data_IF_856047787820
#
_entry.id   IF_856047787820
#
_cell.length_a   1.000
_cell.length_b   1.000
_cell.length_c   1.000
_cell.angle_alpha   90.00
_cell.angle_beta   90.00
_cell.angle_gamma   90.00
#
_symmetry.space_group_name_H-M   'P 1'
#
loop_
_entity.id
_entity.type
_entity.pdbx_description
1 polymer ?
#
# COMPACT_ATOMS: atom_id res chain seq x y z
N UNK A 1 19.55 -27.69 -29.80
CA UNK A 1 18.44 -27.77 -29.03
C UNK A 1 19.02 -27.23 -27.84
N UNK A 2 20.10 -27.26 -27.00
CA UNK A 2 21.20 -26.98 -25.72
C UNK A 2 21.41 -25.28 -25.65
N UNK A 3 21.28 -24.37 -26.73
CA UNK A 3 21.57 -23.71 -26.94
C UNK A 3 19.75 -22.56 -26.87
N UNK A 4 18.90 -22.75 -27.38
CA UNK A 4 17.84 -22.59 -27.40
C UNK A 4 16.90 -22.48 -25.80
N UNK A 5 17.58 -23.81 -24.92
CA UNK A 5 16.84 -23.78 -23.41
C UNK A 5 17.41 -22.75 -22.66
N UNK A 6 19.03 -22.63 -22.85
CA UNK A 6 19.65 -21.96 -22.19
C UNK A 6 19.50 -20.13 -22.54
N UNK A 7 18.82 -19.81 -23.77
CA UNK A 7 18.27 -18.24 -24.25
C UNK A 7 16.95 -18.29 -23.00
N UNK A 8 16.14 -19.16 -23.28
CA UNK A 8 14.75 -18.95 -22.34
C UNK A 8 14.85 -19.13 -21.01
N UNK A 9 16.02 -20.01 -20.35
CA UNK A 9 16.30 -19.42 -19.01
C UNK A 9 16.90 -17.99 -18.75
N UNK A 10 17.85 -17.63 -19.97
CA UNK A 10 17.86 -16.24 -19.54
C UNK A 10 16.78 -15.34 -19.85
N UNK A 11 15.43 -15.32 -20.14
CA UNK A 11 14.82 -14.62 -20.73
C UNK A 11 13.63 -14.70 -19.43
N UNK A 12 13.45 -15.57 -18.76
CA UNK A 12 12.85 -16.09 -17.56
C UNK A 12 13.39 -15.70 -15.89
N UNK A 13 14.77 -15.27 -16.23
CA UNK A 13 15.49 -14.53 -14.99
C UNK A 13 15.33 -13.20 -15.05
N UNK A 14 15.19 -12.36 -16.55
CA UNK A 14 14.88 -10.93 -16.36
C UNK A 14 13.35 -10.87 -16.52
N UNK A 15 12.68 -11.50 -16.67
CA UNK A 15 11.40 -11.11 -16.23
C UNK A 15 11.37 -11.32 -14.68
N UNK A 16 11.68 -12.46 -14.28
CA UNK A 16 11.60 -12.61 -12.84
C UNK A 16 12.57 -10.80 -11.85
N UNK A 17 13.72 -10.87 -12.31
CA UNK A 17 14.26 -9.85 -12.07
C UNK A 17 13.25 -8.40 -12.04
N UNK A 18 12.81 -8.08 -12.88
CA UNK A 18 12.08 -6.88 -13.56
C UNK A 18 10.80 -6.91 -12.68
N UNK A 19 9.81 -7.67 -12.08
CA UNK A 19 8.78 -8.02 -11.02
C UNK A 19 9.56 -7.68 -10.22
N UNK A 20 10.34 -7.80 -9.87
CA UNK A 20 11.12 -7.96 -8.10
C UNK A 20 10.99 -6.17 -8.10
N UNK A 21 11.48 -5.07 -9.10
CA UNK A 21 12.13 -4.13 -8.91
C UNK A 21 10.94 -2.56 -8.54
N UNK A 22 9.81 -2.93 -8.67
CA UNK A 22 8.77 -2.26 -9.10
C UNK A 22 7.75 -2.67 -6.97
N UNK A 23 7.89 -3.90 -6.87
CA UNK A 23 7.32 -4.49 -5.72
C UNK A 23 7.85 -3.73 -4.37
N UNK A 24 8.94 -3.48 -4.15
CA UNK A 24 9.57 -2.74 -3.04
C UNK A 24 9.32 -1.78 -2.72
N UNK A 25 9.01 -0.75 -3.48
CA UNK A 25 7.78 0.35 -3.36
C UNK A 25 6.69 0.17 -2.76
N UNK A 26 6.25 -0.04 -3.92
CA UNK A 26 4.77 -0.59 -3.89
C UNK A 26 4.06 -0.86 -2.21
N UNK A 27 2.85 -0.41 -1.79
CA UNK A 27 2.42 -0.18 -0.93
C UNK A 27 1.75 1.33 -0.20
N UNK A 28 1.29 0.90 1.15
CA UNK A 28 0.94 2.14 1.90
C UNK A 28 2.06 3.08 2.46
N UNK A 29 1.73 4.37 2.77
CA UNK A 29 2.83 5.57 3.25
C UNK A 29 2.30 6.27 3.52
N UNK A 30 2.78 7.20 5.03
CA UNK A 30 2.26 8.07 5.60
C UNK A 30 3.15 9.35 5.12
N UNK A 31 2.65 10.20 4.85
CA UNK A 31 2.75 11.76 4.99
C UNK A 31 4.16 11.92 6.26
N UNK A 32 4.64 12.94 6.01
CA UNK A 32 5.61 13.72 6.79
C UNK A 32 5.07 14.26 8.30
N UNK A 33 3.48 14.72 7.85
CA UNK A 33 2.60 14.83 9.11
C UNK A 33 1.95 14.18 9.74
N UNK A 34 1.73 12.83 9.40
CA UNK A 34 0.99 11.73 9.71
C UNK A 34 -0.36 12.28 9.32
N UNK A 35 -0.78 12.89 8.34
CA UNK A 35 -2.04 13.17 8.00
C UNK A 35 -2.78 13.22 6.86
N UNK A 36 -1.96 12.17 5.78
CA UNK A 36 -2.80 11.65 4.20
C UNK A 36 -1.72 10.32 4.94
N UNK A 37 -2.42 8.87 3.85
CA UNK A 37 -1.38 7.94 3.58
C UNK A 37 -1.51 7.88 2.10
N UNK A 38 -1.16 7.57 1.11
CA UNK A 38 -0.79 6.93 0.17
C UNK A 38 -0.45 5.78 -0.19
N UNK A 39 -1.32 5.02 -1.35
CA UNK A 39 -1.13 3.51 -1.60
C UNK A 39 -0.14 3.76 -3.23
N UNK A 40 1.31 3.20 -3.04
CA UNK A 40 1.78 2.87 -4.05
C UNK A 40 1.65 1.85 -5.10
N UNK A 41 1.26 2.23 -6.30
CA UNK A 41 0.62 0.76 -6.81
C UNK A 41 1.43 0.85 -8.36
N UNK A 42 1.29 -0.18 -8.48
CA UNK A 42 2.01 -0.76 -10.62
C UNK A 42 1.08 -0.54 -11.09
N UNK A 43 1.10 0.22 -12.54
CA UNK A 43 0.08 0.39 -13.48
C UNK A 43 1.04 0.42 -14.47
N UNK A 44 0.33 -0.33 -15.77
CA UNK A 44 1.92 -0.31 -16.77
C UNK A 44 3.29 0.01 -16.78
N UNK A 45 3.68 -0.86 -16.31
CA UNK A 45 5.07 -1.10 -15.54
C UNK A 45 5.55 0.47 -14.87
N UNK A 46 4.54 1.48 -14.44
CA UNK A 46 4.86 2.54 -13.83
C UNK A 46 4.11 2.44 -12.60
N UNK A 47 4.64 3.25 -11.92
CA UNK A 47 4.43 3.10 -10.08
C UNK A 47 3.56 4.67 -10.11
N UNK A 48 2.49 4.12 -9.65
CA UNK A 48 1.32 5.64 -9.37
C UNK A 48 0.60 5.22 -7.95
N UNK A 49 0.79 6.78 -7.45
CA UNK A 49 -0.43 6.74 -5.95
C UNK A 49 -1.68 7.29 -5.91
N UNK A 50 -2.79 6.48 -5.41
CA UNK A 50 -3.71 7.39 -4.58
C UNK A 50 -3.59 7.70 -3.26
N UNK A 51 -4.73 8.73 -2.74
CA UNK A 51 -4.64 9.06 -1.50
C UNK A 51 -5.74 8.24 -0.98
N UNK A 52 -5.43 6.70 0.20
CA UNK A 52 -6.42 6.40 0.61
C UNK A 52 -6.81 6.66 2.16
N UNK A 53 -6.08 7.38 2.58
CA UNK A 53 -6.79 7.89 3.66
C UNK A 53 -6.31 9.26 4.25
N UNK A 54 -6.79 10.43 4.66
CA UNK A 54 -6.63 11.47 5.41
C UNK A 54 -7.29 11.70 6.81
N UNK A 55 -6.58 12.12 7.74
CA UNK A 55 -6.59 12.81 9.07
C UNK A 55 -8.35 13.63 9.00
N UNK A 56 -8.73 14.51 8.84
CA UNK A 56 -10.00 15.08 8.28
C UNK A 56 -9.95 15.10 6.88
N UNK A 57 -10.69 13.73 6.26
CA UNK A 57 -11.19 13.55 5.29
C UNK A 57 -12.63 14.65 4.95
N UNK A 58 -13.24 15.57 5.40
CA UNK A 58 -14.13 16.30 5.33
C UNK A 58 -14.30 17.30 5.57
N UNK A 59 -15.00 18.51 4.99
CA UNK A 59 -14.76 19.75 5.58
C UNK A 59 -15.84 20.18 6.61
N UNK A 60 -16.36 21.35 7.14
CA UNK A 60 -16.16 22.29 7.96
C UNK A 60 -17.92 21.57 8.39
N UNK A 61 -18.48 21.17 7.24
CA UNK A 61 -19.88 20.68 6.72
C UNK A 61 -20.24 19.27 7.50
N UNK A 62 -19.21 18.72 7.51
CA UNK A 62 -18.96 17.31 7.65
C UNK A 62 -18.78 16.53 6.03
N UNK A 63 -18.86 17.30 5.01
CA UNK A 63 -19.12 16.67 3.64
C UNK A 63 -17.41 16.13 3.45
N UNK A 64 -16.82 15.19 2.50
CA UNK A 64 -15.85 14.74 2.13
C UNK A 64 -15.37 16.06 1.15
N UNK A 65 -14.15 16.02 1.34
CA UNK A 65 -12.79 17.34 0.82
C UNK A 65 -13.36 17.33 -0.78
N UNK A 66 -13.07 17.84 -1.63
CA UNK A 66 -13.30 17.71 -3.00
C UNK A 66 -11.70 18.48 -3.80
N UNK A 67 -11.63 18.20 -4.89
CA UNK A 67 -10.69 19.05 -5.16
C UNK A 67 -11.21 19.97 -6.01
N UNK A 68 -11.17 21.32 -4.92
CA UNK A 68 -12.08 22.29 -5.40
C UNK A 68 -10.84 23.80 -6.20
N UNK A 69 -9.51 23.17 -6.11
CA UNK A 69 -8.65 23.81 -6.96
C UNK A 69 -7.59 23.08 -8.02
N UNK A 70 -8.76 22.01 -8.88
CA UNK A 70 -8.30 21.55 -9.95
C UNK A 70 -7.96 22.50 -11.11
N UNK A 71 -7.70 22.59 -12.19
CA UNK A 71 -7.41 23.69 -12.95
C UNK A 71 -8.67 22.86 -14.00
N UNK A 72 -8.90 21.89 -14.11
CA UNK A 72 -10.25 21.06 -14.96
C UNK A 72 -11.36 21.31 -14.30
N UNK A 73 -12.30 22.19 -14.23
CA UNK A 73 -13.73 22.37 -13.70
C UNK A 73 -14.48 21.31 -13.57
N UNK A 74 -14.25 20.16 -14.64
CA UNK A 74 -15.35 18.92 -14.25
C UNK A 74 -14.44 17.95 -13.35
N UNK A 75 -13.39 18.40 -13.15
CA UNK A 75 -12.40 17.03 -11.71
C UNK A 75 -13.28 17.95 -10.23
N UNK A 76 -13.49 19.21 -10.07
CA UNK A 76 -13.26 19.94 -9.18
C UNK A 76 -14.25 19.38 -8.04
N UNK A 77 -15.18 18.12 -8.37
CA UNK A 77 -16.00 17.56 -7.58
C UNK A 77 -15.65 16.52 -7.06
N UNK A 78 -14.38 16.38 -7.87
CA UNK A 78 -13.79 14.55 -7.33
C UNK A 78 -13.30 14.59 -6.04
N UNK A 79 -13.51 13.51 -5.00
CA UNK A 79 -13.56 13.18 -3.76
C UNK A 79 -12.21 13.54 -3.42
N UNK A 80 -10.96 14.29 -2.37
CA UNK A 80 -9.44 13.99 -2.56
C UNK A 80 -9.23 12.66 -1.60
N UNK A 81 -10.09 11.53 -0.68
CA UNK A 81 -9.85 10.32 -0.91
C UNK A 81 -10.23 9.64 -1.98
N UNK A 82 -8.82 9.26 -2.38
CA UNK A 82 -9.01 8.14 -4.07
C UNK A 82 -8.87 8.85 -4.91
N UNK A 83 -8.38 10.27 -4.72
CA UNK A 83 -7.86 10.82 -6.04
C UNK A 83 -6.10 10.15 -6.31
N UNK A 84 -6.18 9.80 -7.42
CA UNK A 84 -4.37 9.90 -8.02
C UNK A 84 -3.64 10.94 -8.01
N UNK A 85 -3.12 11.24 -6.87
CA UNK A 85 -1.53 12.49 -6.95
C UNK A 85 -0.72 12.12 -7.61
N UNK A 86 -0.20 11.11 -7.62
CA UNK A 86 0.98 10.16 -8.35
C UNK A 86 1.18 9.59 -9.37
N UNK A 87 1.47 10.22 -10.89
CA UNK A 87 1.42 8.86 -11.84
C UNK A 87 2.89 8.87 -12.91
N UNK A 88 2.90 7.25 -12.90
CA UNK A 88 3.96 7.34 -14.30
C UNK A 88 5.07 7.18 -13.92
N UNK A 89 5.47 7.00 -12.90
CA UNK A 89 6.90 6.64 -12.33
C UNK A 89 7.52 5.86 -12.80
N UNK A 90 8.27 5.86 -13.64
CA UNK A 90 9.45 4.97 -14.02
C UNK A 90 10.72 4.44 -13.44
N UNK A 91 10.74 3.21 -13.20
CA UNK A 91 12.20 2.84 -12.36
C UNK A 91 13.36 2.85 -13.56
N UNK A 92 14.48 3.80 -12.59
CA UNK A 92 15.72 4.60 -13.55
C UNK A 92 16.68 3.72 -13.16
N UNK A 93 16.93 3.51 -11.91
CA UNK A 93 17.91 2.50 -11.45
C UNK A 93 18.07 2.54 -10.19
N UNK A 94 18.39 0.76 -9.78
CA UNK A 94 18.85 0.82 -8.24
C UNK A 94 17.51 1.46 -7.51
N UNK A 95 17.44 2.06 -6.10
CA UNK A 95 15.99 2.79 -5.75
C UNK A 95 15.20 4.12 -6.18
N UNK A 96 15.47 4.37 -7.47
CA UNK A 96 14.82 5.69 -7.60
C UNK A 96 14.20 5.63 -9.07
N UNK A 97 12.80 6.03 -9.03
CA UNK A 97 12.22 5.93 -10.05
C UNK A 97 12.13 7.73 -10.12
N UNK A 98 11.91 7.79 -11.52
CA UNK A 98 11.88 9.36 -12.13
C UNK A 98 10.50 9.54 -13.07
N UNK A 99 10.88 10.68 -13.88
CA UNK A 99 9.74 11.06 -15.17
C UNK A 99 8.32 10.92 -14.50
N UNK A 100 7.95 11.02 -13.70
CA UNK A 100 6.84 11.00 -12.66
C UNK A 100 6.08 12.30 -12.91
N UNK A 101 4.49 13.00 -12.42
CA UNK A 101 3.72 13.67 -11.76
C UNK A 101 3.33 13.46 -11.05
N UNK A 102 3.46 14.25 -10.05
CA UNK A 102 3.24 14.55 -8.65
C UNK A 102 1.66 15.57 -8.89
N UNK A 103 0.69 15.64 -8.64
CA UNK A 103 -0.66 16.60 -8.44
C UNK A 103 -0.61 16.94 -7.10
N UNK A 104 -0.80 18.38 -6.52
CA UNK A 104 -1.15 18.74 -5.02
C UNK A 104 -2.56 19.56 -5.38
N UNK A 105 -3.51 18.87 -4.56
CA UNK A 105 -4.73 19.11 -4.71
C UNK A 105 -4.98 20.71 -3.66
N UNK A 106 -4.33 20.93 -2.92
CA UNK A 106 -4.43 21.91 -1.71
C UNK A 106 -3.84 23.79 -2.77
N UNK A 107 -3.22 22.94 -3.91
CA UNK A 107 -2.44 24.15 -4.58
C UNK A 107 -3.17 23.69 -6.15
N UNK A 108 -3.75 22.91 -6.14
CA UNK A 108 -4.54 22.77 -7.68
C UNK A 108 -3.12 22.69 -9.20
N UNK A 109 -2.14 22.47 -8.52
CA UNK A 109 -0.90 21.51 -9.22
C UNK A 109 -0.13 20.49 -9.56
N UNK A 110 0.35 20.65 -10.72
CA UNK A 110 1.19 19.47 -11.44
C UNK A 110 2.76 19.52 -11.09
N UNK A 111 3.36 18.94 -10.84
CA UNK A 111 4.70 19.01 -10.95
C UNK A 111 6.02 18.05 -11.28
N UNK A 112 6.54 17.66 -12.15
CA UNK A 112 7.55 16.42 -12.45
C UNK A 112 7.97 16.37 -11.20
N UNK A 113 7.98 14.60 -10.96
CA UNK A 113 8.52 14.03 -9.53
C UNK A 113 9.43 12.92 -9.63
N UNK A 114 10.27 12.85 -8.47
CA UNK A 114 10.92 11.77 -8.80
C UNK A 114 10.99 10.66 -7.05
N UNK A 115 11.27 9.79 -6.81
CA UNK A 115 11.45 9.02 -5.45
C UNK A 115 12.01 8.35 -5.85
N UNK A 116 12.75 8.50 -4.46
CA UNK A 116 13.75 7.24 -4.05
C UNK A 116 13.53 6.48 -2.57
N UNK A 117 13.70 5.45 -2.64
CA UNK A 117 13.72 4.35 -1.17
C UNK A 117 14.89 4.43 -0.57
N UNK A 118 15.02 5.31 0.40
CA UNK A 118 16.31 5.34 1.21
C UNK A 118 16.97 4.17 1.82
N UNK A 119 15.52 3.14 2.35
CA UNK A 119 15.58 2.51 3.13
C UNK A 119 13.88 1.75 2.93
N UNK A 120 14.02 0.33 3.93
CA UNK A 120 12.92 -0.55 3.54
C UNK A 120 11.26 0.35 4.36
N UNK A 121 11.47 1.34 5.14
CA UNK A 121 10.59 2.22 5.88
C UNK A 121 10.49 3.51 5.12
N UNK A 122 11.55 4.08 4.34
CA UNK A 122 11.68 5.78 4.04
C UNK A 122 11.94 6.09 2.52
N UNK A 123 10.95 5.79 1.92
CA UNK A 123 10.59 6.88 1.00
C UNK A 123 10.65 8.64 0.62
N UNK A 124 11.75 8.78 0.32
CA UNK A 124 11.79 10.30 -0.16
C UNK A 124 10.92 10.51 -1.55
N UNK A 125 10.12 11.73 -1.85
CA UNK A 125 9.23 11.86 -2.79
C UNK A 125 9.99 13.92 -2.80
N UNK A 126 10.44 14.07 -4.38
CA UNK A 126 10.54 15.25 -4.89
C UNK A 126 10.07 15.91 -5.99
N UNK A 127 9.35 16.55 -6.04
CA UNK A 127 8.64 17.40 -6.83
C UNK A 127 9.59 18.94 -7.07
N UNK A 128 9.67 18.85 -8.61
CA UNK A 128 10.36 20.20 -9.21
C UNK A 128 9.30 20.16 -10.26
N UNK A 129 10.03 21.85 -11.02
CA UNK A 129 9.65 21.96 -11.90
C UNK A 129 10.48 22.51 -12.92
N UNK A 130 10.55 21.94 -14.62
CA UNK A 130 11.58 22.08 -15.49
C UNK A 130 12.97 20.74 -14.99
N UNK A 131 13.72 21.71 -15.08
CA UNK A 131 14.92 20.49 -14.99
C UNK A 131 15.11 20.16 -13.78
N UNK A 132 15.84 18.83 -13.08
CA UNK A 132 16.16 18.50 -12.33
C UNK A 132 16.49 19.53 -10.89
N UNK A 133 16.90 20.78 -11.43
CA UNK A 133 17.96 21.73 -10.51
C UNK A 133 17.16 22.32 -9.38
N UNK A 134 15.68 22.82 -10.00
CA UNK A 134 14.58 23.64 -8.77
C UNK A 134 14.07 22.69 -8.14
N UNK A 135 14.47 21.85 -7.16
CA UNK A 135 13.43 21.12 -6.24
C UNK A 135 12.53 22.25 -5.36
N UNK A 136 11.30 21.83 -5.17
CA UNK A 136 9.98 22.53 -5.28
C UNK A 136 9.80 21.96 -3.52
N UNK A 137 9.59 20.87 -3.79
CA UNK A 137 9.37 20.27 -2.39
C UNK A 137 9.85 18.55 -2.60
N UNK A 138 10.63 18.80 -0.79
CA UNK A 138 11.00 17.20 -1.01
C UNK A 138 10.51 16.62 0.32
N UNK A 139 10.25 16.03 0.59
CA UNK A 139 9.79 15.00 1.96
C UNK A 139 10.12 13.63 1.93
N UNK A 140 10.18 13.01 3.27
CA UNK A 140 10.23 11.69 3.39
C UNK A 140 8.89 11.19 3.88
N UNK A 141 8.70 10.36 3.28
CA UNK A 141 7.61 9.23 3.79
C UNK A 141 7.42 7.77 4.33
N UNK A 142 7.41 7.26 5.42
CA UNK A 142 7.04 6.77 6.52
C UNK A 142 6.29 5.37 6.16
N UNK A 143 6.83 4.17 5.65
CA UNK A 143 5.73 2.77 5.39
C UNK A 143 4.69 2.86 6.33
N UNK A 144 3.67 2.30 5.97
CA UNK A 144 2.28 2.22 6.75
C UNK A 144 3.09 0.72 6.86
N UNK A 145 3.31 0.43 8.55
CA UNK A 145 3.28 -1.21 9.01
C UNK A 145 1.76 -1.75 9.23
N UNK A 146 2.09 -3.17 9.24
CA UNK A 146 0.76 -4.04 9.59
C UNK A 146 0.30 -2.89 11.03
N UNK A 147 0.70 -3.13 11.97
CA UNK A 147 0.63 -2.54 13.19
C UNK A 147 0.02 -1.32 12.94
N UNK A 148 0.14 -0.71 12.27
CA UNK A 148 -0.01 1.05 12.13
C UNK A 148 -1.62 1.03 11.50
N UNK A 149 -1.78 0.03 10.84
CA UNK A 149 -3.24 0.15 9.86
C UNK A 149 -4.12 0.27 11.05
N UNK A 150 -4.20 -0.38 12.40
CA UNK A 150 -5.38 -0.48 13.05
C UNK A 150 -5.35 1.09 14.02
N UNK A 151 -4.08 1.80 14.16
CA UNK A 151 -4.46 3.35 14.65
C UNK A 151 -4.79 3.97 14.16
N UNK A 152 -4.76 4.20 12.36
CA UNK A 152 -5.95 5.33 11.60
C UNK A 152 -7.13 4.94 11.37
N UNK A 153 -7.62 3.62 11.76
CA UNK A 153 -8.93 3.73 11.73
C UNK A 153 -9.14 3.88 13.18
N UNK A 154 -9.69 5.16 13.15
CA UNK A 154 -10.56 5.73 14.25
C UNK A 154 -11.52 5.13 14.57
N UNK A 155 -11.20 3.62 14.90
CA UNK A 155 -12.71 2.88 15.61
C UNK A 155 -12.06 2.90 17.31
N UNK A 156 -12.99 3.48 17.75
CA UNK A 156 -13.33 3.24 19.03
C UNK A 156 -13.41 1.58 19.33
N UNK A 157 -13.17 1.37 20.60
CA UNK A 157 -13.16 -0.02 21.25
C UNK A 157 -14.02 -1.28 20.43
N UNK A 158 -15.17 -0.68 20.01
CA UNK A 158 -16.00 -1.43 19.57
C UNK A 158 -15.87 -1.94 17.96
N UNK A 159 -15.12 -1.06 17.20
CA UNK A 159 -14.83 -1.00 15.61
C UNK A 159 -13.73 -2.25 15.36
N UNK A 160 -12.99 -2.60 16.83
CA UNK A 160 -11.59 -3.05 17.04
C UNK A 160 -12.59 -4.71 16.82
N UNK A 161 -12.93 -4.81 17.78
CA UNK A 161 -13.89 -5.89 18.33
C UNK A 161 -15.03 -6.76 16.92
N UNK A 162 -15.60 -5.60 15.95
CA UNK A 162 -16.02 -5.89 14.91
C UNK A 162 -15.22 -6.36 13.36
N UNK A 163 -13.95 -6.27 13.29
CA UNK A 163 -13.02 -6.13 12.24
C UNK A 163 -12.59 -7.64 13.07
N UNK A 164 -11.90 -7.54 14.00
CA UNK A 164 -11.84 -9.11 14.55
C UNK A 164 -12.50 -9.75 14.82
N UNK A 165 -13.63 -9.76 14.78
CA UNK A 165 -14.81 -10.95 14.83
C UNK A 165 -15.09 -11.24 12.85
N UNK A 166 -15.22 -10.16 12.24
CA UNK A 166 -15.30 -10.51 10.75
C UNK A 166 -13.94 -11.22 9.94
N UNK A 167 -12.64 -11.17 10.85
CA UNK A 167 -11.73 -11.94 9.90
C UNK A 167 -11.44 -13.36 10.83
N UNK A 168 -12.26 -13.38 12.21
CA UNK A 168 -12.40 -14.58 12.24
C UNK A 168 -13.55 -15.05 12.11
N UNK A 169 -14.66 -14.65 11.89
CA UNK A 169 -15.83 -15.59 11.35
C UNK A 169 -15.05 -15.87 9.58
N UNK A 170 -14.42 -14.98 8.67
CA UNK A 170 -13.90 -15.50 7.54
C UNK A 170 -12.64 -16.63 7.37
N UNK A 171 -12.18 -16.76 8.48
CA UNK A 171 -11.48 -17.95 8.77
C UNK A 171 -12.41 -19.42 9.74
N UNK A 172 -13.00 -19.13 9.99
CA UNK A 172 -13.49 -20.03 10.77
C UNK A 172 -14.41 -21.05 10.10
N UNK A 173 -14.99 -19.83 8.46
CA UNK A 173 -15.75 -20.46 7.51
C UNK A 173 -14.84 -21.02 6.15
N UNK A 174 -13.70 -20.38 6.43
CA UNK A 174 -12.28 -21.30 5.56
C UNK A 174 -11.91 -23.08 5.97
N UNK A 175 -12.07 -22.48 7.07
CA UNK A 175 -11.53 -24.29 8.10
C UNK A 175 -13.03 -25.04 7.81
N UNK A 176 -13.96 -24.31 7.97
CA UNK A 176 -15.33 -25.30 7.48
C UNK A 176 -15.47 -25.68 6.08
N UNK A 177 -15.27 -24.57 5.28
CA UNK A 177 -15.38 -25.72 4.13
C UNK A 177 -14.09 -26.34 3.78
N UNK A 178 -12.65 -26.41 4.05
CA UNK A 178 -11.97 -27.51 4.50
C UNK A 178 -12.38 -28.89 4.54
N UNK A 179 -13.44 -28.60 5.93
CA UNK A 179 -13.37 -29.75 6.59
C UNK A 179 -15.06 -30.72 5.56
N UNK A 180 -15.26 -30.03 4.80
CA UNK A 180 -16.68 -31.07 3.61
C UNK A 180 -16.58 -31.11 2.95
N UNK A 181 -14.91 -31.28 2.24
CA UNK A 181 -14.50 -32.21 0.92
C UNK A 181 -14.06 -33.40 1.33
N UNK A 182 -14.42 -34.93 0.76
CA UNK A 182 -14.07 -35.65 0.94
C UNK A 182 -13.21 -36.04 -0.11
N UNK A 183 -11.69 -36.89 0.01
CA UNK A 183 -10.93 -37.68 -1.25
C UNK A 183 -9.97 -36.52 -1.52
N UNK A 184 -8.95 -36.94 -0.70
CA UNK A 184 -7.51 -36.66 -1.07
C UNK A 184 -6.84 -36.20 0.23
N UNK A 185 -6.91 -37.38 1.03
CA UNK A 185 -6.88 -37.03 3.12
C UNK A 185 -5.22 -37.60 3.28
N UNK A 186 -3.97 -37.61 2.28
CA UNK A 186 -2.82 -37.68 2.71
C UNK A 186 -2.31 -36.39 2.87
N UNK A 187 -2.22 -35.59 1.25
CA UNK A 187 -1.47 -34.56 1.37
C UNK A 187 -2.31 -33.13 2.04
N UNK A 188 -3.75 -33.45 2.33
CA UNK A 188 -4.56 -32.45 2.81
C UNK A 188 -4.11 -32.43 4.41
N UNK A 189 -3.64 -33.75 5.05
CA UNK A 189 -3.67 -33.59 6.55
C UNK A 189 -2.20 -33.12 6.85
N UNK A 190 -1.17 -32.98 5.75
CA UNK A 190 0.30 -32.12 5.96
C UNK A 190 -0.07 -30.55 5.97
N UNK A 191 -1.14 -30.27 4.79
CA UNK A 191 -1.45 -28.45 4.48
C UNK A 191 -2.11 -28.45 5.12
N UNK A 192 -2.83 -29.19 6.32
CA UNK A 192 -3.84 -28.73 7.39
C UNK A 192 -3.18 -28.66 8.50
N UNK A 193 -1.80 -29.66 8.44
CA UNK A 193 -1.22 -29.33 10.07
C UNK A 193 0.00 -27.95 9.80
N UNK A 194 0.15 -27.50 8.64
CA UNK A 194 0.79 -26.67 8.18
C UNK A 194 -0.07 -25.47 8.63
N UNK A 195 -1.34 -25.52 7.92
CA UNK A 195 -2.36 -24.58 8.35
C UNK A 195 -2.54 -24.16 9.47
N UNK A 196 -2.97 -24.67 9.82
CA UNK A 196 -3.42 -24.63 12.29
C UNK A 196 -2.04 -24.37 12.43
N UNK A 197 -0.99 -24.79 12.32
CA UNK A 197 0.26 -23.82 12.76
C UNK A 197 0.26 -22.34 12.50
N UNK A 198 -0.01 -21.78 11.20
CA UNK A 198 -0.10 -20.56 10.66
C UNK A 198 -1.17 -19.69 11.51
N UNK A 199 -2.43 -20.27 11.00
CA UNK A 199 -3.96 -20.31 12.22
C UNK A 199 -3.34 -19.59 13.57
N UNK A 200 -2.69 -20.72 14.58
CA UNK A 200 -2.17 -20.49 15.63
C UNK A 200 -0.99 -19.41 15.89
N UNK A 201 0.10 -18.95 14.82
CA UNK A 201 0.48 -18.25 15.25
C UNK A 201 -0.08 -16.51 15.08
N UNK A 202 -1.02 -16.49 14.29
CA UNK A 202 -1.51 -15.67 13.96
C UNK A 202 -2.67 -14.93 15.18
N UNK A 203 -3.03 -16.05 15.59
CA UNK A 203 -4.08 -15.90 16.88
C UNK A 203 -3.03 -15.61 17.94
N UNK A 204 -2.09 -15.87 18.34
CA UNK A 204 -1.17 -15.50 19.13
C UNK A 204 -0.57 -14.26 19.08
N UNK A 205 -0.35 -13.65 17.80
CA UNK A 205 -0.30 -12.25 17.56
C UNK A 205 -1.26 -11.19 17.85
N UNK A 206 -2.62 -11.70 17.09
CA UNK A 206 -4.01 -11.11 17.73
C UNK A 206 -3.92 -11.25 19.42
N UNK A 207 -3.51 -11.57 20.20
CA UNK A 207 -3.68 -12.19 21.69
C UNK A 207 -2.84 -11.18 22.02
N UNK A 208 -1.50 -11.45 21.83
CA UNK A 208 -0.38 -10.01 22.10
C UNK A 208 -0.56 -8.98 21.81
N UNK A 209 -1.13 -8.68 20.88
CA UNK A 209 -1.62 -7.02 20.62
C UNK A 209 -2.64 -6.73 21.69
N UNK A 210 -4.17 -7.84 21.80
CA UNK A 210 -4.69 -7.16 22.27
C UNK A 210 -4.61 -7.17 24.05
N UNK A 211 -3.82 -7.90 24.50
CA UNK A 211 -3.02 -7.84 25.90
C UNK A 211 -2.15 -6.24 25.81
N UNK A 212 -1.20 -6.15 24.80
CA UNK A 212 -0.82 -4.72 24.97
C UNK A 212 -1.61 -3.28 24.99
N UNK A 213 -2.60 -3.64 23.89
CA UNK A 213 -3.78 -2.56 24.57
C UNK A 213 -4.45 -2.54 25.68
N UNK A 214 -4.96 -3.44 26.37
CA UNK A 214 -4.97 -3.73 28.08
C UNK A 214 -4.09 -3.25 28.77
N UNK A 215 -3.26 -3.19 28.64
CA UNK A 215 -1.72 -2.29 29.72
C UNK A 215 -1.97 -1.18 29.03
N UNK A 216 -2.55 -0.14 28.51
CA UNK A 216 -2.16 1.01 27.88
C UNK A 216 -3.48 1.86 28.35
N UNK A 217 -4.01 0.91 28.99
CA UNK A 217 -5.21 1.67 29.71
C UNK A 217 -4.97 1.77 31.63
#
# INVERSE_FOLDING_TARGET
>A
MKNITLVFIFLFISAFAYAQKNSIVVGEWYSPKDNVIINLFELNETISAKITWMKLPNDENGKPKTDLLNPDQSLKAIEIVGLIMMSNFTHIAGNIWDNGTIYIPEKGKSYSGMMRLKDENTLNIRGYIGFSFFERYSSNWTRVLETDQFRNLNLGKGNVLTYLKKDLNRIIKLVEDISLKPAEEIIRKIEKEDLLIQLQQDLNKIIKKIEKIKKTE
#
